data_IF_178342415075
#
_entry.id   IF_178342415075
#
_cell.length_a   1.000
_cell.length_b   1.000
_cell.length_c   1.000
_cell.angle_alpha   90.00
_cell.angle_beta   90.00
_cell.angle_gamma   90.00
#
_symmetry.space_group_name_H-M   'P 1'
#
loop_
_entity.id
_entity.type
_entity.pdbx_description
1 polymer ?
#
# COMPACT_ATOMS: atom_id res chain seq x y z
N UNK A 1 -31.18 -82.75 13.53
CA UNK A 1 -29.98 -82.02 13.25
C UNK A 1 -29.77 -80.46 12.68
N UNK A 2 -29.23 -79.81 13.33
CA UNK A 2 -28.94 -78.53 13.07
C UNK A 2 -28.26 -77.84 13.76
N UNK A 3 -26.48 -77.94 13.70
CA UNK A 3 -25.83 -77.59 14.11
C UNK A 3 -25.17 -76.50 13.49
N UNK A 4 -25.59 -75.26 14.42
CA UNK A 4 -24.95 -73.81 14.01
C UNK A 4 -23.84 -74.26 14.70
N UNK A 5 -23.14 -73.75 13.93
CA UNK A 5 -21.53 -73.74 14.22
C UNK A 5 -21.62 -71.72 15.23
N UNK A 6 -21.20 -72.01 16.49
CA UNK A 6 -21.30 -69.90 16.79
C UNK A 6 -19.78 -69.85 16.18
N UNK A 7 -18.32 -70.23 15.67
CA UNK A 7 -17.27 -69.62 15.60
C UNK A 7 -17.93 -68.47 14.04
N UNK A 8 -19.04 -68.97 13.49
CA UNK A 8 -18.91 -67.87 12.29
C UNK A 8 -19.29 -66.69 12.62
N UNK A 9 -20.16 -66.38 13.90
CA UNK A 9 -20.66 -65.04 14.35
C UNK A 9 -19.64 -64.40 14.94
N UNK A 10 -18.55 -65.05 15.68
CA UNK A 10 -17.52 -64.51 16.47
C UNK A 10 -16.30 -63.98 15.87
N UNK A 11 -16.05 -64.59 14.60
CA UNK A 11 -15.60 -64.00 13.30
C UNK A 11 -16.17 -62.88 12.63
N UNK A 12 -17.30 -62.66 12.21
CA UNK A 12 -18.02 -61.54 11.75
C UNK A 12 -17.48 -60.24 12.71
N UNK A 13 -18.00 -60.37 13.95
CA UNK A 13 -18.22 -59.40 15.30
C UNK A 13 -16.47 -58.96 15.15
N UNK A 14 -15.69 -59.46 14.93
CA UNK A 14 -14.23 -59.43 15.49
C UNK A 14 -13.50 -58.45 14.24
N UNK A 15 -14.13 -59.53 13.27
CA UNK A 15 -13.40 -57.94 11.66
C UNK A 15 -14.43 -57.22 11.61
N UNK A 16 -15.65 -57.02 12.07
CA UNK A 16 -16.12 -55.74 11.73
C UNK A 16 -15.86 -54.55 12.96
N UNK A 17 -15.35 -54.84 14.29
CA UNK A 17 -14.53 -54.36 15.15
C UNK A 17 -12.97 -53.70 14.91
N UNK A 18 -12.06 -54.67 14.04
CA UNK A 18 -10.77 -54.39 13.30
C UNK A 18 -10.95 -53.44 12.21
N UNK A 19 -11.70 -53.60 11.29
CA UNK A 19 -11.98 -53.03 10.23
C UNK A 19 -12.40 -51.83 10.81
N UNK A 20 -13.49 -51.31 11.69
CA UNK A 20 -13.74 -50.13 12.08
C UNK A 20 -12.03 -49.15 12.86
N UNK A 21 -11.91 -50.04 13.73
CA UNK A 21 -10.32 -49.49 14.64
C UNK A 21 -9.03 -49.31 13.04
N UNK A 22 -9.06 -50.10 11.97
CA UNK A 22 -8.24 -50.26 11.01
C UNK A 22 -8.43 -48.63 10.23
N UNK A 23 -9.53 -47.88 10.13
CA UNK A 23 -10.25 -46.77 9.59
C UNK A 23 -9.73 -45.73 10.56
N UNK A 24 -10.15 -46.09 11.78
CA UNK A 24 -9.71 -44.57 12.18
C UNK A 24 -8.06 -44.55 12.77
N UNK A 25 -7.43 -45.82 12.89
CA UNK A 25 -5.86 -45.01 12.49
C UNK A 25 -5.41 -44.64 11.22
N UNK A 26 -5.56 -44.93 10.47
CA UNK A 26 -5.39 -44.41 8.94
C UNK A 26 -5.80 -43.35 8.99
N UNK A 27 -7.33 -42.69 9.06
CA UNK A 27 -7.16 -41.54 8.94
C UNK A 27 -6.85 -40.47 9.88
N UNK A 28 -6.60 -41.20 11.03
CA UNK A 28 -5.49 -40.38 11.85
C UNK A 28 -4.22 -40.30 11.73
N UNK A 29 -3.40 -41.01 11.12
CA UNK A 29 -2.35 -41.31 10.52
C UNK A 29 -2.14 -40.24 9.42
N UNK A 30 -3.34 -40.41 8.30
CA UNK A 30 -3.30 -39.18 7.70
C UNK A 30 -3.47 -37.68 7.94
N UNK A 31 -4.55 -37.43 8.82
CA UNK A 31 -4.78 -36.45 9.37
C UNK A 31 -2.77 -35.69 9.93
N UNK A 32 -2.39 -36.54 11.04
CA UNK A 32 -1.37 -36.13 11.51
C UNK A 32 -0.12 -35.92 10.51
N UNK A 33 0.08 -36.61 9.44
CA UNK A 33 1.21 -36.75 8.15
C UNK A 33 0.51 -35.12 7.09
N UNK A 34 -0.79 -34.95 7.33
CA UNK A 34 -1.06 -33.61 6.58
C UNK A 34 -0.59 -32.41 7.66
N UNK A 35 -0.85 -32.62 8.83
CA UNK A 35 -0.40 -31.59 9.55
C UNK A 35 1.13 -31.42 9.90
N UNK A 36 1.44 -32.24 9.71
CA UNK A 36 3.16 -32.38 9.95
C UNK A 36 3.61 -31.56 8.27
N UNK A 37 2.90 -31.89 7.39
CA UNK A 37 3.53 -31.27 6.13
C UNK A 37 3.13 -29.89 6.55
N UNK A 38 2.17 -29.27 6.81
CA UNK A 38 2.04 -28.33 6.89
C UNK A 38 2.93 -27.28 7.88
N UNK A 39 3.66 -27.55 8.35
CA UNK A 39 4.12 -26.95 9.38
C UNK A 39 5.49 -27.07 8.93
N UNK A 40 5.74 -27.92 7.62
CA UNK A 40 6.98 -27.82 7.10
C UNK A 40 7.40 -27.18 5.70
N UNK A 41 6.17 -27.00 5.25
CA UNK A 41 6.09 -26.18 4.26
C UNK A 41 6.11 -24.52 4.24
N UNK A 42 6.09 -24.05 5.17
CA UNK A 42 6.48 -22.13 5.32
C UNK A 42 7.88 -21.97 5.08
N UNK A 43 7.93 -21.97 3.80
CA UNK A 43 9.12 -21.58 2.92
C UNK A 43 9.91 -20.42 3.36
N UNK A 44 11.13 -20.43 4.14
CA UNK A 44 11.53 -19.34 4.59
C UNK A 44 12.04 -18.19 3.62
N UNK A 45 11.78 -18.90 2.32
CA UNK A 45 11.93 -17.57 0.74
C UNK A 45 10.94 -16.71 0.76
N UNK A 46 9.71 -17.12 0.90
CA UNK A 46 8.37 -16.33 0.82
C UNK A 46 8.36 -15.25 1.91
N UNK A 47 8.65 -15.33 3.06
CA UNK A 47 9.21 -14.27 3.88
C UNK A 47 9.90 -13.50 4.08
N UNK A 48 11.08 -13.93 3.18
CA UNK A 48 11.93 -12.75 2.47
C UNK A 48 11.75 -11.72 1.88
N UNK A 49 11.33 -12.67 0.50
CA UNK A 49 10.41 -11.50 -0.42
C UNK A 49 9.69 -10.94 0.21
N UNK A 50 8.33 -11.15 0.86
CA UNK A 50 7.37 -10.34 1.54
C UNK A 50 8.24 -9.38 2.12
N UNK A 51 9.10 -9.90 2.94
CA UNK A 51 9.46 -8.46 3.53
C UNK A 51 10.20 -7.67 2.86
N UNK A 52 10.81 -7.98 1.67
CA UNK A 52 11.31 -7.19 0.61
C UNK A 52 10.70 -5.76 -0.09
N UNK A 53 8.94 -6.74 -0.36
CA UNK A 53 8.11 -6.21 -0.86
C UNK A 53 7.43 -4.98 -0.09
N UNK A 54 7.39 -5.38 0.99
CA UNK A 54 6.46 -4.41 2.08
C UNK A 54 8.00 -3.19 2.49
N UNK A 55 8.87 -3.60 2.43
CA UNK A 55 10.01 -2.51 2.24
C UNK A 55 10.70 -1.37 0.81
N UNK A 56 9.91 -2.41 -0.12
CA UNK A 56 9.88 -1.47 -1.34
C UNK A 56 8.48 -0.78 -1.74
N UNK A 57 7.31 -1.07 -1.25
CA UNK A 57 5.81 -0.29 -1.07
C UNK A 57 6.43 0.89 0.35
N UNK A 58 6.88 0.65 1.32
CA UNK A 58 7.35 1.90 2.35
C UNK A 58 7.92 2.48 1.43
N UNK A 59 9.28 2.64 1.13
CA UNK A 59 9.59 3.48 -0.14
C UNK A 59 9.22 4.73 -0.70
N UNK A 60 7.92 3.77 -1.50
CA UNK A 60 7.55 4.28 -2.58
C UNK A 60 6.90 4.86 -1.98
N UNK A 61 5.73 4.78 -0.76
CA UNK A 61 4.67 5.47 -0.47
C UNK A 61 5.35 6.87 0.06
N UNK A 62 6.59 6.64 1.04
CA UNK A 62 7.63 7.82 1.20
C UNK A 62 7.70 9.13 0.04
N UNK A 63 8.35 8.43 -1.01
CA UNK A 63 8.65 9.45 -2.15
C UNK A 63 7.28 9.79 -2.82
N UNK A 64 6.27 9.54 -3.01
CA UNK A 64 4.66 9.69 -3.66
C UNK A 64 4.47 10.93 -2.29
N UNK A 65 4.56 10.77 -1.03
CA UNK A 65 4.45 12.03 -0.32
C UNK A 65 5.55 12.83 -0.57
N UNK A 66 6.53 12.87 -0.26
CA UNK A 66 7.45 14.22 -0.70
C UNK A 66 7.02 14.92 -1.58
N UNK A 67 7.03 13.67 -3.01
CA UNK A 67 6.59 14.71 -4.34
C UNK A 67 4.69 15.28 -4.33
N UNK A 68 4.52 14.66 -3.43
CA UNK A 68 2.98 15.34 -3.37
C UNK A 68 3.12 16.89 -2.42
N UNK A 69 4.17 16.93 -0.95
CA UNK A 69 4.53 17.89 -0.79
C UNK A 69 5.26 19.00 -1.66
N UNK A 70 6.24 18.24 -2.59
CA UNK A 70 7.14 19.41 -3.48
C UNK A 70 6.04 19.89 -4.59
N UNK A 71 4.92 19.29 -4.93
CA UNK A 71 3.90 19.60 -6.08
C UNK A 71 2.94 20.98 -5.26
N UNK A 72 2.92 20.39 -4.12
CA UNK A 72 1.89 21.44 -3.26
C UNK A 72 2.73 22.82 -3.04
N UNK A 73 4.18 23.09 -2.58
CA UNK A 73 5.43 24.02 -2.45
C UNK A 73 5.41 25.01 -3.76
N UNK A 74 5.72 24.06 -4.95
CA UNK A 74 5.98 24.35 -5.95
C UNK A 74 4.42 25.11 -6.76
N UNK A 75 3.33 24.86 -6.26
CA UNK A 75 2.17 25.02 -6.99
C UNK A 75 2.04 26.86 -6.23
N UNK A 76 2.56 26.78 -4.89
CA UNK A 76 2.08 27.82 -4.12
C UNK A 76 2.56 29.16 -4.45
N UNK A 77 4.02 28.40 -5.22
CA UNK A 77 5.60 29.30 -4.85
C UNK A 77 4.80 29.78 -6.76
N UNK A 78 4.46 28.92 -7.41
CA UNK A 78 4.02 29.59 -8.79
C UNK A 78 2.86 30.39 -8.71
N UNK A 79 2.22 30.35 -7.54
CA UNK A 79 0.90 31.23 -7.34
C UNK A 79 1.16 32.24 -6.79
N UNK A 80 2.12 32.73 -6.02
CA UNK A 80 2.64 33.58 -5.44
C UNK A 80 3.39 34.62 -6.41
N UNK A 81 4.27 34.13 -7.61
CA UNK A 81 4.92 34.50 -8.68
C UNK A 81 3.60 35.02 -9.74
N UNK A 82 2.82 34.09 -9.97
CA UNK A 82 1.59 34.78 -11.00
C UNK A 82 0.99 35.94 -10.39
N UNK A 83 0.76 36.40 -9.05
CA UNK A 83 0.46 37.52 -8.27
C UNK A 83 0.57 38.56 -8.28
N UNK A 84 2.30 38.39 -9.23
CA UNK A 84 3.47 39.84 -9.14
C UNK A 84 3.93 39.37 -10.20
N UNK A 85 3.11 40.15 -11.32
CA UNK A 85 3.86 39.41 -13.01
C UNK A 85 5.00 40.30 -13.36
N UNK A 86 4.74 41.97 -12.37
CA UNK A 86 5.17 42.65 -12.54
C UNK A 86 7.10 42.42 -12.17
N UNK A 87 6.82 41.65 -10.87
CA UNK A 87 8.19 41.70 -10.27
C UNK A 87 8.62 40.00 -11.20
N UNK A 88 8.26 39.41 -11.49
CA UNK A 88 8.59 38.28 -12.71
C UNK A 88 9.12 38.97 -13.53
N UNK A 89 8.42 40.14 -14.37
CA UNK A 89 9.17 40.24 -15.73
C UNK A 89 10.34 41.60 -15.45
N UNK A 90 10.30 41.97 -14.23
CA UNK A 90 11.85 42.52 -13.74
C UNK A 90 13.09 41.62 -13.64
N UNK A 91 12.87 41.00 -13.23
CA UNK A 91 14.18 39.68 -12.84
C UNK A 91 14.10 38.76 -13.82
N UNK A 92 13.42 38.61 -15.31
CA UNK A 92 13.29 37.98 -16.53
C UNK A 92 14.30 39.27 -17.57
N UNK A 93 13.87 40.46 -17.41
CA UNK A 93 14.34 41.49 -18.23
C UNK A 93 15.88 41.72 -17.60
N UNK A 94 16.19 41.68 -16.24
CA UNK A 94 17.46 41.69 -15.65
C UNK A 94 18.52 40.58 -16.36
N UNK A 95 17.88 39.41 -15.64
CA UNK A 95 18.76 38.13 -16.47
C UNK A 95 19.35 37.98 -17.81
N UNK A 96 18.07 38.83 -18.47
CA UNK A 96 18.63 39.26 -20.17
C UNK A 96 19.01 40.35 -20.67
N UNK A 97 19.14 41.13 -19.67
CA UNK A 97 20.46 42.27 -19.68
C UNK A 97 19.74 43.23 -20.66
N UNK A 98 18.31 43.04 -20.17
CA UNK A 98 17.29 44.19 -21.40
C UNK A 98 16.76 45.28 -20.43
N UNK A 99 17.53 45.54 -19.22
CA UNK A 99 17.42 46.93 -18.26
C UNK A 99 17.79 47.77 -19.15
N UNK A 100 17.03 48.91 -19.17
CA UNK A 100 17.82 50.27 -19.66
C UNK A 100 18.24 50.90 -18.72
N UNK A 101 18.93 52.15 -19.05
CA UNK A 101 19.53 52.85 -18.08
C UNK A 101 18.30 54.15 -17.82
N UNK A 102 18.04 54.23 -16.77
CA UNK A 102 16.68 55.48 -16.29
C UNK A 102 15.29 54.87 -16.36
N UNK A 103 15.10 53.43 -16.51
CA UNK A 103 14.08 52.75 -16.13
C UNK A 103 13.50 53.04 -15.22
N UNK A 104 12.15 53.86 -14.91
CA UNK A 104 11.29 54.26 -13.04
C UNK A 104 10.14 52.88 -13.46
N UNK A 105 10.12 52.14 -12.76
CA UNK A 105 9.13 51.20 -12.74
C UNK A 105 8.16 51.82 -11.07
N UNK A 106 7.05 52.26 -11.66
CA UNK A 106 5.76 52.08 -11.02
C UNK A 106 5.38 50.61 -10.22
N UNK A 107 5.55 51.26 -8.59
CA UNK A 107 4.29 50.29 -8.05
C UNK A 107 3.39 51.00 -7.79
N UNK A 108 2.19 50.48 -7.98
CA UNK A 108 0.80 50.52 -7.18
C UNK A 108 0.27 49.57 -6.28
N UNK A 109 0.26 50.07 -5.34
CA UNK A 109 -0.26 49.64 -4.07
C UNK A 109 -1.69 49.59 -4.36
N UNK A 110 -2.23 48.16 -4.34
CA UNK A 110 -3.64 47.93 -4.72
C UNK A 110 -4.94 48.09 -3.46
N UNK A 111 -3.96 48.72 -2.36
CA UNK A 111 -4.66 49.55 -1.17
C UNK A 111 -6.07 50.71 -1.38
N UNK A 112 -5.76 50.96 -2.55
CA UNK A 112 -6.33 52.06 -2.37
C UNK A 112 -8.10 52.13 -3.54
N UNK A 113 -8.62 50.45 -3.73
CA UNK A 113 -9.70 50.12 -4.75
C UNK A 113 -10.54 49.80 -4.07
N UNK A 114 -10.66 49.74 -2.24
CA UNK A 114 -11.66 49.38 -1.52
C UNK A 114 -12.21 50.31 -0.90
N UNK A 115 -12.04 51.57 -0.98
CA UNK A 115 -12.89 52.78 0.05
C UNK A 115 -13.88 53.82 -0.93
N UNK A 116 -14.15 53.58 -1.88
CA UNK A 116 -15.28 54.28 -3.16
C UNK A 116 -16.43 53.55 -3.05
N UNK A 117 -17.41 52.87 -2.28
CA UNK A 117 -18.49 53.12 -3.01
C UNK A 117 -18.98 54.22 -2.41
N UNK A 118 -19.66 54.89 -3.36
CA UNK A 118 -20.56 56.32 -3.19
C UNK A 118 -22.04 56.56 -3.11
N UNK A 119 -22.49 54.82 -2.55
CA UNK A 119 -23.74 55.03 -1.97
C UNK A 119 -24.49 55.10 -0.66
N UNK A 120 -24.44 56.30 -0.02
CA UNK A 120 -25.51 56.52 1.35
C UNK A 120 -25.48 57.91 1.23
#
# INVERSE_FOLDING_TARGET
MRDEHPRSNLSKIVKGLLQRSLSVVLIGGLCLSILAISEWSIDPRLRKKNAEFQAQLSRIELRVQQLKDDTRRLREEISRLKGNPNETLYHARNSLGMVRPGEVIYRFDDRHSQSRDPSQ
#
